data_IF_371870558603
#
_entry.id   IF_371870558603
#
_cell.length_a   1.000
_cell.length_b   1.000
_cell.length_c   1.000
_cell.angle_alpha   90.00
_cell.angle_beta   90.00
_cell.angle_gamma   90.00
#
_symmetry.space_group_name_H-M   'P 1'
#
loop_
_entity.id
_entity.type
_entity.pdbx_description
1 polymer ?
#
# COMPACT_ATOMS: atom_id res chain seq x y z
N UNK A 1 28.15 -7.47 -18.54
CA UNK A 1 28.07 -8.01 -17.30
C UNK A 1 27.38 -7.10 -16.09
N UNK A 2 26.25 -7.66 -15.58
CA UNK A 2 25.25 -7.04 -15.24
C UNK A 2 25.34 -7.03 -13.72
N UNK A 3 25.68 -5.98 -13.05
CA UNK A 3 25.75 -5.96 -10.89
C UNK A 3 24.50 -6.24 -11.07
N UNK A 4 24.36 -7.29 -10.35
CA UNK A 4 23.25 -7.42 -9.05
C UNK A 4 24.01 -7.02 -8.04
N UNK A 5 23.50 -5.29 -8.24
CA UNK A 5 23.18 -4.94 -6.63
C UNK A 5 22.22 -5.52 -5.82
N UNK A 6 22.74 -5.33 -4.86
CA UNK A 6 21.24 -6.41 -3.53
C UNK A 6 20.63 -5.32 -3.21
N UNK A 7 19.02 -5.34 -3.52
CA UNK A 7 17.98 -4.73 -3.66
C UNK A 7 18.07 -3.84 -2.62
N UNK A 8 18.93 -3.51 -1.38
CA UNK A 8 18.95 -2.26 -0.47
C UNK A 8 19.70 -1.21 -1.81
N UNK A 9 20.95 -1.63 -1.72
CA UNK A 9 21.80 -0.47 -2.65
C UNK A 9 20.42 0.42 -4.16
N UNK A 10 19.66 -0.33 -4.32
CA UNK A 10 18.67 -0.08 -5.88
C UNK A 10 17.35 0.93 -4.84
N UNK A 11 16.85 0.44 -3.41
CA UNK A 11 15.64 1.48 -2.92
C UNK A 11 16.96 2.62 -2.52
N UNK A 12 18.14 2.85 -1.49
CA UNK A 12 18.87 3.60 -1.04
C UNK A 12 19.29 5.03 -2.20
N UNK A 13 19.88 4.40 -3.45
CA UNK A 13 19.94 5.04 -4.47
C UNK A 13 18.82 5.92 -5.15
N UNK A 14 17.51 5.21 -5.10
CA UNK A 14 16.39 5.58 -5.40
C UNK A 14 15.63 7.15 -4.37
N UNK A 15 15.86 6.86 -3.26
CA UNK A 15 15.84 7.49 -2.33
C UNK A 15 16.47 9.15 -2.36
N UNK A 16 17.98 8.45 -2.49
CA UNK A 16 18.77 9.74 -2.92
C UNK A 16 18.07 10.73 -4.29
N UNK A 17 18.22 10.00 -5.22
CA UNK A 17 18.11 10.74 -6.47
C UNK A 17 16.32 11.77 -6.14
N UNK A 18 15.82 10.43 -5.52
CA UNK A 18 14.29 11.09 -4.90
C UNK A 18 14.40 12.48 -4.36
N UNK A 19 15.45 12.87 -3.74
CA UNK A 19 15.46 13.85 -2.48
C UNK A 19 14.52 13.13 -1.26
N UNK A 20 14.13 12.10 -0.93
CA UNK A 20 13.41 12.01 0.31
C UNK A 20 14.39 11.40 1.28
N UNK A 21 13.52 12.16 2.57
CA UNK A 21 13.68 11.74 3.54
C UNK A 21 13.18 10.42 4.27
N UNK A 22 13.99 9.26 4.61
CA UNK A 22 13.36 8.26 4.88
C UNK A 22 13.10 8.10 6.46
N UNK A 23 11.95 8.13 6.51
CA UNK A 23 11.03 8.01 8.02
C UNK A 23 10.99 6.92 8.58
N UNK A 24 11.35 6.51 9.59
CA UNK A 24 11.48 5.00 10.77
C UNK A 24 10.17 5.39 11.62
N UNK A 25 9.41 4.16 12.01
CA UNK A 25 8.50 4.34 13.57
C UNK A 25 10.02 3.87 14.18
N UNK A 26 9.42 4.04 15.40
CA UNK A 26 10.55 3.52 16.64
C UNK A 26 10.23 2.44 16.91
N UNK A 27 11.00 1.25 16.85
CA UNK A 27 10.99 0.14 17.91
C UNK A 27 9.87 -0.14 18.50
N UNK A 28 9.06 -1.47 18.87
CA UNK A 28 8.43 -1.88 19.91
C UNK A 28 7.00 -0.65 20.04
N UNK A 29 7.00 0.21 18.85
CA UNK A 29 5.51 1.21 18.74
C UNK A 29 4.30 1.18 17.66
N UNK A 30 4.03 -0.38 17.30
CA UNK A 30 2.81 -0.60 16.52
C UNK A 30 2.20 0.56 16.49
N UNK A 31 1.54 1.00 17.36
CA UNK A 31 0.65 2.11 17.60
C UNK A 31 0.66 3.21 16.39
N UNK A 32 1.80 3.75 16.39
CA UNK A 32 2.11 4.35 15.44
C UNK A 32 2.23 4.12 13.67
N UNK A 33 1.47 2.83 13.39
CA UNK A 33 1.66 2.37 11.81
C UNK A 33 0.30 1.94 11.67
N UNK A 34 -0.94 2.30 13.02
CA UNK A 34 -2.22 1.94 12.45
C UNK A 34 -2.82 1.69 12.03
N UNK A 35 -2.60 2.69 10.80
CA UNK A 35 -3.39 3.75 9.46
C UNK A 35 -2.64 2.44 8.33
N UNK A 36 -1.83 2.53 8.24
CA UNK A 36 -1.02 1.19 7.34
C UNK A 36 -1.79 -0.06 7.61
N UNK A 37 -1.42 -0.41 8.96
CA UNK A 37 -2.07 -2.16 9.46
C UNK A 37 -3.20 -2.46 8.93
N UNK A 38 -3.87 -0.82 9.46
CA UNK A 38 -5.53 -1.08 8.73
C UNK A 38 -5.65 -1.12 7.45
N UNK A 39 -4.89 -0.51 6.97
CA UNK A 39 -5.20 -0.39 5.08
C UNK A 39 -4.65 -1.85 5.03
N UNK A 40 -3.68 -3.12 5.76
CA UNK A 40 -3.41 -3.72 5.12
C UNK A 40 -4.21 -5.13 5.20
N UNK A 41 -4.94 -4.59 6.12
CA UNK A 41 -5.93 -5.67 6.75
C UNK A 41 -6.92 -6.04 6.09
N UNK A 42 -7.29 -4.82 6.08
CA UNK A 42 -8.34 -4.83 5.18
C UNK A 42 -8.54 -5.20 3.24
N UNK A 43 -7.30 -4.46 2.94
CA UNK A 43 -6.43 -4.86 1.24
C UNK A 43 -6.33 -6.56 1.90
N UNK A 44 -6.12 -7.12 2.52
CA UNK A 44 -6.19 -8.85 2.41
C UNK A 44 -7.74 -9.47 2.74
N UNK A 45 -8.12 -8.71 3.84
CA UNK A 45 -9.54 -9.25 3.76
C UNK A 45 -10.57 -9.36 2.57
N UNK A 46 -10.76 -8.07 1.30
CA UNK A 46 -11.34 -7.75 0.79
C UNK A 46 -10.96 -7.99 -0.45
N UNK A 47 -9.67 -8.09 -0.93
CA UNK A 47 -8.91 -8.70 -2.62
C UNK A 47 -8.01 -10.03 -2.09
N UNK A 48 -7.31 -10.44 -1.06
CA UNK A 48 -6.83 -11.52 -1.31
C UNK A 48 -6.99 -12.71 -1.05
N UNK A 49 -8.00 -12.56 -0.05
CA UNK A 49 -8.75 -13.63 0.33
C UNK A 49 -10.58 -13.80 0.01
N UNK A 50 -10.71 -12.33 -0.75
CA UNK A 50 -12.06 -12.70 -1.07
C UNK A 50 -12.52 -13.78 -2.46
N UNK A 51 -11.67 -13.80 -3.04
CA UNK A 51 -11.58 -14.37 -4.45
C UNK A 51 -10.10 -15.48 -4.14
N UNK A 52 -10.47 -16.99 -4.73
CA UNK A 52 -9.26 -17.90 -4.94
C UNK A 52 -8.63 -17.34 -5.79
N UNK A 53 -7.39 -17.02 -5.89
CA UNK A 53 -6.50 -16.60 -7.39
C UNK A 53 -5.49 -18.21 -7.41
N UNK A 54 -5.47 -18.47 -8.74
CA UNK A 54 -4.61 -19.34 -9.35
C UNK A 54 -3.23 -19.13 -9.27
N UNK A 55 -2.69 -17.86 -9.62
CA UNK A 55 -1.31 -17.41 -8.91
C UNK A 55 -1.11 -16.13 -8.32
N UNK A 56 0.09 -15.83 -7.93
CA UNK A 56 0.56 -14.45 -7.16
C UNK A 56 0.69 -13.42 -8.48
N UNK A 57 0.80 -14.12 -9.61
CA UNK A 57 0.92 -13.33 -10.59
C UNK A 57 -0.68 -12.26 -11.42
N UNK A 58 -1.69 -13.44 -11.32
CA UNK A 58 -2.86 -13.12 -11.47
C UNK A 58 -3.41 -11.90 -10.34
N UNK A 59 -3.28 -12.79 -8.85
CA UNK A 59 -3.49 -12.04 -8.00
C UNK A 59 -3.23 -10.27 -8.13
N UNK A 60 -1.37 -10.18 -8.50
CA UNK A 60 -1.11 -8.97 -8.73
C UNK A 60 -1.76 -8.03 -9.87
N UNK A 61 -1.89 -8.53 -10.52
CA UNK A 61 -2.55 -7.87 -12.02
C UNK A 61 -4.09 -7.22 -11.41
N UNK A 62 -4.79 -8.25 -10.60
CA UNK A 62 -5.93 -7.45 -9.97
C UNK A 62 -6.01 -6.44 -8.89
N UNK A 63 -4.83 -6.23 -8.33
CA UNK A 63 -4.86 -5.40 -7.29
C UNK A 63 -4.96 -3.76 -7.86
N UNK A 64 -4.30 -2.98 -8.88
CA UNK A 64 -5.03 -2.46 -9.24
C UNK A 64 -6.27 -1.62 -9.24
N UNK A 65 -7.09 -2.77 -10.24
CA UNK A 65 -8.89 -2.61 -10.07
C UNK A 65 -9.04 -2.09 -8.74
N UNK A 66 -8.77 -3.12 -7.78
CA UNK A 66 -8.98 -3.06 -5.86
C UNK A 66 -8.82 -1.44 -5.64
N UNK A 67 -7.70 -1.35 -5.99
CA UNK A 67 -7.52 0.06 -5.58
C UNK A 67 -8.47 1.37 -6.15
N UNK A 68 -8.54 0.77 -7.32
CA UNK A 68 -9.69 1.75 -8.00
C UNK A 68 -10.90 2.15 -6.94
N UNK A 69 -11.23 0.96 -6.66
CA UNK A 69 -12.34 0.66 -6.12
C UNK A 69 -12.76 0.90 -4.80
N UNK A 70 -11.48 1.35 -3.57
CA UNK A 70 -11.06 1.39 -2.42
C UNK A 70 -11.12 2.72 -2.47
N UNK A 71 -10.17 3.50 -3.58
CA UNK A 71 -9.74 4.56 -3.54
C UNK A 71 -11.21 5.91 -3.60
N UNK A 72 -11.97 5.15 -4.91
CA UNK A 72 -13.03 5.95 -5.42
C UNK A 72 -14.47 5.28 -5.37
N UNK A 73 -15.02 4.23 -4.58
CA UNK A 73 -16.45 3.74 -4.36
C UNK A 73 -16.53 3.24 -2.69
N UNK A 74 -15.45 3.05 -2.33
CA UNK A 74 -15.89 2.66 -1.18
C UNK A 74 -15.94 3.43 0.11
N UNK A 75 -17.31 3.68 0.87
CA UNK A 75 -17.38 4.80 1.45
C UNK A 75 -16.71 4.54 2.96
N UNK A 76 -15.90 5.30 3.63
CA UNK A 76 -15.05 5.14 4.95
C UNK A 76 -15.75 6.03 6.35
N UNK A 77 -16.57 4.86 6.99
CA UNK A 77 -17.06 5.87 8.41
C UNK A 77 -16.21 6.96 8.79
N UNK A 78 -15.05 6.18 9.16
CA UNK A 78 -13.42 7.75 9.64
C UNK A 78 -13.90 8.51 8.98
N UNK A 79 -14.19 8.52 7.20
CA UNK A 79 -14.11 9.57 6.65
C UNK A 79 -15.51 10.78 6.64
N UNK A 80 -16.30 10.24 7.43
CA UNK A 80 -17.67 10.35 7.28
C UNK A 80 -18.47 9.86 6.50
N UNK A 81 -18.03 8.99 5.31
CA UNK A 81 -18.93 8.63 4.56
C UNK A 81 -18.32 8.98 3.23
N UNK A 82 -17.56 9.63 3.29
CA UNK A 82 -16.18 9.87 2.07
C UNK A 82 -15.74 8.57 1.48
N UNK A 83 -14.88 8.95 0.16
CA UNK A 83 -14.00 8.29 -0.29
C UNK A 83 -12.90 8.75 0.24
N UNK A 84 -11.63 7.80 0.11
CA UNK A 84 -10.03 8.35 0.30
C UNK A 84 -10.11 9.57 -0.82
N UNK A 85 -10.01 9.47 -2.06
CA UNK A 85 -10.44 10.23 -3.05
C UNK A 85 -10.54 12.04 -2.71
N UNK A 86 -12.15 11.75 -2.49
CA UNK A 86 -13.10 12.64 -1.69
C UNK A 86 -12.54 13.47 -0.65
N UNK A 87 -11.67 12.66 0.36
CA UNK A 87 -10.99 13.33 1.71
C UNK A 87 -9.57 14.01 1.21
N UNK A 88 -8.85 13.79 0.28
CA UNK A 88 -7.85 14.37 -0.70
C UNK A 88 -8.07 15.54 -1.40
N UNK A 89 -8.83 15.33 -2.13
CA UNK A 89 -9.31 16.81 -3.07
C UNK A 89 -9.47 16.68 -4.12
N UNK A 90 -9.48 15.60 -4.52
CA UNK A 90 -8.78 15.35 -6.20
C UNK A 90 -10.11 14.75 -6.78
#
# INVERSE_FOLDING_TARGET
MAFLLPVRQSVLLLVVVRCLTPKRTRPYTPRTNGKAERFIKTLLAEWAYSMPFQTSGERNQWLPRYLAIYNGRRCHMALAGRTPIQQLGW
#
